data_IF_725970745899
#
_entry.id   IF_725970745899
#
_cell.length_a   1.000
_cell.length_b   1.000
_cell.length_c   1.000
_cell.angle_alpha   90.00
_cell.angle_beta   90.00
_cell.angle_gamma   90.00
#
_symmetry.space_group_name_H-M   'P 1'
#
loop_
_entity.id
_entity.type
_entity.pdbx_description
1 polymer ?
#
# COMPACT_ATOMS: atom_id res chain seq x y z
N UNK A 1 -11.89 -4.01 6.83
CA UNK A 1 -11.27 -4.38 7.51
C UNK A 1 -11.24 -4.37 9.23
N UNK A 2 -10.87 -3.22 9.37
CA UNK A 2 -10.96 -2.18 10.85
C UNK A 2 -12.45 -2.03 11.38
N UNK A 3 -13.53 -1.94 10.35
CA UNK A 3 -14.66 -2.03 11.05
C UNK A 3 -15.36 -2.93 11.01
N UNK A 4 -14.96 -4.00 11.54
CA UNK A 4 -15.29 -5.67 12.29
C UNK A 4 -15.03 -5.06 13.95
N UNK A 5 -15.93 -5.39 14.85
CA UNK A 5 -16.09 -4.65 15.87
C UNK A 5 -14.78 -5.69 16.82
N UNK A 6 -14.69 -6.73 16.64
CA UNK A 6 -14.09 -7.36 16.89
C UNK A 6 -12.19 -7.04 16.33
N UNK A 7 -11.63 -6.34 15.10
CA UNK A 7 -10.81 -6.04 15.15
C UNK A 7 -10.37 -4.67 15.98
N UNK A 8 -11.56 -3.82 16.68
CA UNK A 8 -11.90 -2.45 17.31
C UNK A 8 -11.15 -3.18 18.67
N UNK A 9 -11.40 -4.15 18.72
CA UNK A 9 -11.76 -4.50 20.05
C UNK A 9 -10.15 -5.29 20.43
N UNK A 10 -9.72 -5.65 19.23
CA UNK A 10 -7.90 -6.28 19.61
C UNK A 10 -6.78 -5.00 19.69
N UNK A 11 -7.45 -3.61 18.67
CA UNK A 11 -6.50 -2.85 18.73
C UNK A 11 -6.80 -2.06 20.06
N UNK A 12 -8.23 -2.14 20.57
CA UNK A 12 -8.40 -1.38 22.34
C UNK A 12 -7.77 -2.61 23.29
N UNK A 13 -7.68 -3.66 23.28
CA UNK A 13 -6.62 -4.73 23.80
C UNK A 13 -5.36 -4.50 23.56
N UNK A 14 -4.93 -4.35 22.78
CA UNK A 14 -3.62 -4.11 22.43
C UNK A 14 -2.78 -2.29 22.73
N UNK A 15 -3.72 -1.80 22.71
CA UNK A 15 -3.45 -0.23 23.22
C UNK A 15 -3.75 -0.23 25.01
N UNK A 16 -4.42 -1.12 25.48
CA UNK A 16 -4.73 -1.07 26.85
C UNK A 16 -3.54 -1.97 27.54
N UNK A 17 -3.37 -2.73 26.91
CA UNK A 17 -1.76 -3.46 27.26
C UNK A 17 -0.55 -3.15 27.28
N UNK A 18 -0.42 -2.11 26.28
CA UNK A 18 0.70 -1.16 25.81
C UNK A 18 1.09 -0.30 26.89
N UNK A 19 0.02 -0.02 27.85
CA UNK A 19 -0.16 0.98 29.15
C UNK A 19 0.76 -0.01 30.33
N UNK A 20 0.31 -1.10 30.10
CA UNK A 20 0.23 -1.75 31.59
C UNK A 20 2.16 -2.51 31.17
N UNK A 21 2.41 -3.20 30.25
CA UNK A 21 3.67 -3.93 30.02
C UNK A 21 4.72 -2.67 29.78
N UNK A 22 5.88 -2.79 30.21
CA UNK A 22 6.84 -2.64 29.77
C UNK A 22 7.52 -2.17 28.21
N UNK A 23 7.41 -1.26 27.91
CA UNK A 23 7.83 -0.67 26.39
C UNK A 23 8.92 -1.86 25.87
N UNK A 24 9.82 -2.08 26.24
CA UNK A 24 11.00 -3.46 25.99
C UNK A 24 10.23 -4.54 25.40
N UNK A 25 8.98 -5.23 25.95
CA UNK A 25 8.41 -6.26 25.98
C UNK A 25 7.00 -5.98 25.27
N UNK A 26 6.95 -5.06 24.26
CA UNK A 26 5.46 -4.65 23.45
C UNK A 26 5.57 -5.63 23.02
N UNK A 27 6.40 -6.20 21.80
CA UNK A 27 6.30 -7.22 21.25
C UNK A 27 5.35 -8.65 21.27
N UNK A 28 5.44 -8.88 22.64
CA UNK A 28 5.20 -9.81 23.41
C UNK A 28 3.49 -9.50 23.62
N UNK A 29 3.28 -8.46 23.36
CA UNK A 29 1.46 -7.51 23.57
C UNK A 29 1.22 -7.50 22.13
N UNK A 30 2.06 -7.17 21.01
CA UNK A 30 1.32 -6.74 19.49
C UNK A 30 1.41 -8.00 18.69
N UNK A 31 2.43 -8.94 19.08
CA UNK A 31 2.34 -10.43 18.35
C UNK A 31 0.96 -11.32 18.42
N UNK A 32 0.49 -11.45 19.64
CA UNK A 32 -0.73 -12.23 19.79
C UNK A 32 -1.89 -11.51 19.29
N UNK A 33 -2.13 -10.29 18.98
CA UNK A 33 -2.83 -9.37 18.74
C UNK A 33 -2.60 -9.44 17.21
N UNK A 34 -1.39 -9.54 16.82
CA UNK A 34 -1.57 -9.36 15.55
C UNK A 34 -1.96 -10.47 14.46
N UNK A 35 -1.67 -11.97 15.48
CA UNK A 35 -2.27 -13.37 14.98
C UNK A 35 -3.45 -13.53 15.27
N UNK A 36 -4.02 -12.94 16.01
CA UNK A 36 -5.38 -13.13 16.41
C UNK A 36 -5.85 -12.09 15.09
N UNK A 37 -5.52 -11.06 14.83
CA UNK A 37 -6.02 -10.50 13.42
C UNK A 37 -5.90 -10.45 12.42
N UNK A 38 -4.52 -11.45 12.05
CA UNK A 38 -4.88 -12.09 10.65
C UNK A 38 -5.90 -13.76 10.57
N UNK A 39 -5.76 -14.25 11.20
CA UNK A 39 -6.54 -15.40 11.89
C UNK A 39 -7.98 -15.14 11.39
N UNK A 40 -8.42 -13.92 11.46
CA UNK A 40 -10.06 -13.79 10.97
C UNK A 40 -10.22 -13.67 9.55
N UNK A 41 -8.72 -13.21 8.83
CA UNK A 41 -8.79 -13.21 7.22
C UNK A 41 -8.72 -14.89 6.80
N UNK A 42 -8.03 -15.25 7.35
CA UNK A 42 -7.51 -15.86 6.72
C UNK A 42 -7.04 -17.71 7.57
N UNK A 43 -7.17 -18.80 6.62
CA UNK A 43 -6.89 -19.73 7.43
C UNK A 43 -5.39 -20.37 8.54
N UNK A 44 -5.79 -20.79 9.62
CA UNK A 44 -4.62 -21.00 10.05
C UNK A 44 -3.02 -21.96 9.25
N UNK A 45 -3.37 -22.04 8.14
CA UNK A 45 -2.08 -21.58 7.47
C UNK A 45 -1.15 -20.92 7.63
N UNK A 46 -2.06 -19.47 7.44
CA UNK A 46 -1.45 -18.30 6.85
C UNK A 46 -1.34 -17.81 8.54
N UNK A 47 -1.47 -18.17 9.17
CA UNK A 47 -1.34 -18.06 10.80
C UNK A 47 -0.21 -18.55 11.28
N UNK A 48 0.47 -19.62 10.78
CA UNK A 48 1.58 -20.28 10.68
C UNK A 48 2.62 -19.59 9.78
N UNK A 49 2.33 -19.10 8.78
CA UNK A 49 3.46 -18.64 8.23
C UNK A 49 3.91 -16.92 8.61
N UNK A 50 3.54 -16.39 9.61
CA UNK A 50 3.69 -14.91 10.31
C UNK A 50 4.85 -15.13 10.92
N UNK A 51 5.09 -16.71 11.65
CA UNK A 51 6.03 -16.45 12.54
C UNK A 51 7.43 -16.72 10.99
N UNK A 52 7.72 -17.16 10.20
CA UNK A 52 8.19 -17.45 9.02
C UNK A 52 8.72 -15.88 8.43
N UNK A 53 8.09 -15.21 8.36
CA UNK A 53 8.29 -13.73 7.85
C UNK A 53 8.52 -13.08 9.22
N UNK A 54 8.53 -13.20 10.22
CA UNK A 54 9.39 -12.69 11.49
C UNK A 54 11.18 -13.14 11.54
N UNK A 55 10.88 -14.26 11.24
CA UNK A 55 12.41 -15.19 11.24
C UNK A 55 13.23 -14.70 9.81
N UNK A 56 12.37 -14.40 8.43
CA UNK A 56 13.03 -13.70 7.79
C UNK A 56 13.54 -12.39 7.99
N UNK A 57 13.07 -11.27 8.91
CA UNK A 57 13.07 -9.85 9.02
C UNK A 57 14.18 -10.23 9.90
N UNK A 58 14.10 -10.71 11.05
CA UNK A 58 15.10 -11.30 11.74
C UNK A 58 16.52 -11.44 11.25
N UNK A 59 16.26 -12.53 10.30
CA UNK A 59 17.70 -12.27 9.45
C UNK A 59 18.28 -11.55 8.72
N UNK A 60 17.44 -10.65 7.85
CA UNK A 60 17.79 -9.56 7.26
C UNK A 60 18.51 -8.17 8.60
N UNK A 61 17.51 -8.02 9.66
CA UNK A 61 18.72 -7.39 10.73
C UNK A 61 19.90 -8.02 10.89
N UNK A 62 19.81 -8.68 11.65
CA UNK A 62 21.80 -9.91 11.79
C UNK A 62 22.29 -9.61 10.26
N UNK A 63 21.92 -9.63 9.20
CA UNK A 63 22.81 -9.45 8.01
C UNK A 63 23.21 -7.68 7.75
N UNK A 64 22.23 -7.13 8.31
CA UNK A 64 22.59 -5.85 7.97
C UNK A 64 23.66 -5.16 9.14
N UNK A 65 23.27 -6.07 10.63
CA UNK A 65 24.79 -5.77 11.69
C UNK A 65 26.03 -6.07 11.19
N UNK A 66 25.76 -7.69 10.72
CA UNK A 66 27.40 -8.04 10.38
C UNK A 66 27.62 -7.52 9.60
N UNK A 67 27.28 -6.68 8.25
CA UNK A 67 27.73 -5.30 7.38
C UNK A 67 28.54 -3.95 8.25
N UNK A 68 27.60 -3.76 8.75
CA UNK A 68 27.86 -2.38 9.36
C UNK A 68 29.24 -2.61 10.75
N UNK A 69 29.60 -3.51 11.06
CA UNK A 69 30.79 -4.03 12.24
C UNK A 69 32.14 -4.54 10.83
N UNK A 70 32.94 -3.38 10.69
CA UNK A 70 33.73 -3.94 9.56
C UNK A 70 35.06 -4.80 9.97
N UNK A 71 34.20 -6.26 10.98
CA UNK A 71 34.98 -7.05 11.19
C UNK A 71 34.98 -8.42 10.00
N UNK A 72 34.00 -8.41 9.27
CA UNK A 72 33.63 -8.97 8.30
C UNK A 72 34.13 -8.93 7.16
N UNK A 73 35.44 -9.09 6.44
CA UNK A 73 35.43 -9.56 4.91
C UNK A 73 34.34 -10.12 3.99
N UNK A 74 33.12 -9.50 4.14
CA UNK A 74 31.99 -10.15 3.49
C UNK A 74 32.07 -9.81 2.02
N UNK A 75 32.29 -11.35 0.91
CA UNK A 75 32.18 -10.75 -0.02
C UNK A 75 31.02 -10.31 -1.03
N UNK A 76 30.95 -8.85 -1.11
CA UNK A 76 29.18 -8.24 -1.80
C UNK A 76 28.76 -9.13 -2.56
N UNK A 77 29.13 -10.40 -3.23
CA UNK A 77 28.59 -11.23 -4.13
C UNK A 77 27.61 -11.84 -2.97
N UNK A 78 28.32 -12.34 -2.27
CA UNK A 78 27.54 -13.37 -1.29
C UNK A 78 26.38 -12.99 -0.59
N UNK A 79 27.19 -11.74 0.46
CA UNK A 79 25.29 -11.12 0.97
C UNK A 79 24.48 -10.61 -0.27
N UNK A 80 24.61 -10.33 -1.71
CA UNK A 80 23.50 -10.05 -2.40
C UNK A 80 22.81 -11.09 -2.96
N UNK A 81 23.92 -12.27 -2.85
CA UNK A 81 23.23 -13.98 -3.58
C UNK A 81 22.08 -14.22 -1.80
N UNK A 82 22.75 -14.27 -0.97
CA UNK A 82 21.83 -14.44 0.38
C UNK A 82 21.10 -13.58 0.79
N UNK A 83 20.80 -12.08 0.16
CA UNK A 83 19.46 -11.25 0.19
C UNK A 83 18.49 -12.28 -0.88
N UNK A 84 19.56 -12.19 -1.96
CA UNK A 84 17.73 -13.17 -2.54
C UNK A 84 17.44 -13.97 -2.51
N UNK A 85 18.18 -14.93 -2.35
CA UNK A 85 17.64 -16.39 -1.41
C UNK A 85 16.92 -16.26 -0.51
N UNK A 86 16.90 -14.97 0.37
CA UNK A 86 16.27 -14.98 1.70
C UNK A 86 14.94 -14.62 0.75
N UNK A 87 14.44 -13.65 -0.24
CA UNK A 87 13.89 -13.05 -1.06
C UNK A 87 13.12 -14.06 -1.90
N UNK A 88 13.90 -15.17 -2.24
CA UNK A 88 13.17 -16.32 -3.06
C UNK A 88 12.79 -17.38 -2.09
N UNK A 89 13.32 -17.41 -0.88
CA UNK A 89 12.93 -18.48 0.58
C UNK A 89 11.69 -17.62 0.89
N UNK A 90 10.98 -16.37 1.20
CA UNK A 90 10.21 -16.03 1.53
C UNK A 90 8.82 -16.16 0.47
N UNK A 91 9.67 -16.11 -0.78
CA UNK A 91 8.02 -16.22 -2.04
C UNK A 91 8.17 -18.06 -1.58
N UNK A 92 8.86 -18.81 -1.55
CA UNK A 92 8.42 -19.96 -1.38
C UNK A 92 7.09 -20.45 -0.83
N UNK A 93 6.79 -20.26 0.24
CA UNK A 93 5.96 -20.81 1.00
C UNK A 93 4.50 -19.87 0.90
N UNK A 94 4.81 -18.63 0.08
CA UNK A 94 3.83 -17.94 -0.28
C UNK A 94 3.18 -18.79 -2.06
N UNK A 95 3.97 -19.31 -3.05
CA UNK A 95 4.01 -19.68 -3.97
C UNK A 95 3.38 -20.76 -3.38
N UNK A 96 3.88 -22.06 -2.88
CA UNK A 96 3.29 -23.37 -1.82
C UNK A 96 1.57 -23.21 -1.77
N UNK A 97 1.51 -21.70 -1.01
CA UNK A 97 0.30 -21.36 -0.51
C UNK A 97 -0.62 -21.17 -1.67
N UNK A 98 -0.08 -20.03 -2.36
CA UNK A 98 -0.88 -20.13 -3.57
C UNK A 98 -1.23 -21.26 -4.29
N UNK A 99 -0.82 -22.15 -5.00
CA UNK A 99 -1.08 -23.17 -5.43
C UNK A 99 -1.94 -24.08 -4.87
N UNK A 100 -1.51 -23.86 -3.55
CA UNK A 100 -2.48 -24.76 -2.78
C UNK A 100 -3.85 -24.33 -2.61
N UNK A 101 -3.74 -23.06 -2.69
CA UNK A 101 -5.51 -22.38 -2.52
C UNK A 101 -6.05 -21.92 -4.28
N UNK A 102 -5.41 -22.25 -5.00
CA UNK A 102 -5.72 -21.95 -6.61
C UNK A 102 -6.39 -23.71 -6.69
N UNK A 103 -5.44 -24.46 -6.22
CA UNK A 103 -6.49 -26.03 -6.27
C UNK A 103 -7.79 -25.80 -5.44
N UNK A 104 -8.03 -25.52 -4.80
CA UNK A 104 -9.27 -25.61 -3.15
C UNK A 104 -11.10 -24.82 -3.51
N UNK A 105 -10.58 -24.25 -4.95
CA UNK A 105 -11.45 -23.34 -5.27
C UNK A 105 -10.96 -22.35 -5.86
N UNK A 106 -11.50 -21.32 -6.98
CA UNK A 106 -11.15 -20.44 -7.95
C UNK A 106 -11.95 -18.81 -7.25
N UNK A 107 -12.11 -19.49 -5.70
CA UNK A 107 -11.99 -17.93 -4.91
C UNK A 107 -11.02 -16.78 -4.75
N UNK A 108 -11.25 -15.89 -5.22
CA UNK A 108 -9.97 -14.72 -5.08
C UNK A 108 -8.81 -14.48 -4.13
N UNK A 109 -8.15 -14.67 -4.62
CA UNK A 109 -6.60 -14.70 -3.66
C UNK A 109 -7.03 -13.81 -2.26
N UNK A 110 -6.59 -13.75 -0.67
CA UNK A 110 -7.05 -12.93 0.07
C UNK A 110 -6.11 -12.38 0.03
N UNK A 111 -6.26 -11.07 -0.30
CA UNK A 111 -5.47 -9.63 -1.02
C UNK A 111 -4.49 -9.32 0.59
N UNK A 112 -5.37 -9.53 1.61
CA UNK A 112 -4.94 -9.56 2.86
C UNK A 112 -3.47 -9.88 2.85
N UNK A 113 -3.47 -11.08 2.74
CA UNK A 113 -1.98 -11.95 2.46
C UNK A 113 -0.89 -11.13 1.81
N UNK A 114 -0.63 -10.92 0.67
CA UNK A 114 -0.02 -10.30 -0.50
C UNK A 114 -0.03 -8.87 0.61
N UNK A 115 -0.76 -8.36 0.95
CA UNK A 115 -0.34 -6.81 1.24
C UNK A 115 0.43 -7.27 2.56
N UNK A 116 0.38 -8.11 3.44
CA UNK A 116 0.82 -8.57 4.88
C UNK A 116 2.27 -8.95 4.56
N UNK A 117 2.09 -9.65 3.57
CA UNK A 117 3.78 -10.31 2.74
C UNK A 117 4.62 -8.54 2.32
N UNK A 118 3.91 -8.00 1.53
CA UNK A 118 4.88 -7.07 0.57
C UNK A 118 5.03 -5.98 1.93
N UNK A 119 4.23 -5.55 2.47
CA UNK A 119 4.56 -4.36 3.59
C UNK A 119 5.33 -4.97 4.43
N UNK A 120 5.47 -6.01 5.37
CA UNK A 120 6.46 -6.33 5.84
C UNK A 120 7.92 -6.41 5.05
N UNK A 121 7.98 -7.03 4.18
CA UNK A 121 8.99 -6.99 2.88
C UNK A 121 9.62 -5.90 2.97
N UNK A 122 8.73 -4.89 2.58
CA UNK A 122 9.69 -3.27 2.63
C UNK A 122 9.43 -2.58 3.48
N UNK A 123 9.27 -3.38 5.09
CA UNK A 123 9.62 -2.72 5.99
C UNK A 123 10.78 -2.98 6.42
N UNK A 124 11.18 -4.44 6.41
CA UNK A 124 12.52 -5.34 6.83
C UNK A 124 13.77 -4.79 5.67
N UNK A 125 12.89 -4.68 4.47
CA UNK A 125 14.38 -3.83 3.59
C UNK A 125 14.65 -2.65 4.36
N UNK A 126 13.82 -1.72 4.36
CA UNK A 126 14.75 -0.61 5.20
C UNK A 126 15.24 -0.76 6.33
N UNK A 127 14.95 -1.65 7.50
CA UNK A 127 15.61 -1.44 8.26
C UNK A 127 16.94 -2.24 8.32
N UNK A 128 16.99 -2.94 7.04
CA UNK A 128 18.62 -3.73 7.00
C UNK A 128 19.13 -2.34 6.19
N UNK A 129 18.64 -1.74 5.20
CA UNK A 129 19.37 -0.63 4.58
C UNK A 129 19.74 0.13 5.27
N UNK A 130 19.19 0.54 6.59
CA UNK A 130 19.52 1.71 7.68
C UNK A 130 20.67 1.02 8.18
N UNK A 131 20.51 0.04 8.61
CA UNK A 131 21.16 -0.24 10.10
C UNK A 131 22.64 -0.88 9.09
N UNK A 132 22.48 -1.33 7.89
CA UNK A 132 23.86 -1.60 6.77
C UNK A 132 24.39 -0.12 6.94
N UNK A 133 23.79 0.81 6.82
CA UNK A 133 24.67 2.20 6.15
C UNK A 133 24.46 3.09 7.59
N UNK A 134 24.53 2.53 8.42
CA UNK A 134 24.77 3.12 10.16
C UNK A 134 23.71 4.47 10.33
N UNK A 135 22.79 4.49 9.63
CA UNK A 135 21.12 5.20 10.02
C UNK A 135 20.35 4.89 10.91
N UNK A 136 20.99 3.67 11.62
CA UNK A 136 20.01 3.16 12.58
C UNK A 136 20.73 2.31 13.92
N UNK A 137 21.71 3.43 14.21
CA UNK A 137 22.73 3.18 15.09
C UNK A 137 22.28 2.43 16.39
N UNK A 138 22.85 1.08 17.07
CA UNK A 138 22.52 0.58 18.23
C UNK A 138 20.94 0.21 18.49
N UNK A 139 20.53 -0.25 17.42
CA UNK A 139 18.85 -1.12 17.41
C UNK A 139 18.85 -2.37 17.66
N UNK A 140 18.42 -2.51 19.00
CA UNK A 140 18.15 -3.88 20.02
C UNK A 140 17.03 -4.80 18.98
N UNK A 141 17.40 -5.55 19.48
CA UNK A 141 16.39 -7.14 18.73
C UNK A 141 15.05 -7.34 19.43
N UNK A 142 14.69 -6.64 20.38
CA UNK A 142 13.86 -5.77 21.35
C UNK A 142 12.55 -4.96 20.23
N UNK A 143 13.30 -4.24 19.84
CA UNK A 143 13.04 -2.87 19.15
C UNK A 143 12.64 -3.16 18.04
N UNK A 144 13.22 -3.94 16.93
CA UNK A 144 13.06 -4.80 16.30
C UNK A 144 11.75 -5.27 16.41
N UNK A 145 11.50 -6.33 17.10
CA UNK A 145 10.76 -7.27 17.09
C UNK A 145 9.05 -6.74 17.43
N UNK A 146 9.29 -5.67 18.52
CA UNK A 146 8.12 -4.28 18.65
C UNK A 146 7.51 -3.68 17.39
N UNK A 147 8.81 -3.11 16.61
CA UNK A 147 8.75 -2.46 15.23
C UNK A 147 7.88 -3.31 14.33
N UNK A 148 8.17 -4.72 13.81
CA UNK A 148 7.75 -5.35 13.11
C UNK A 148 6.15 -6.04 13.49
N UNK A 149 6.09 -6.28 14.63
CA UNK A 149 4.24 -6.69 15.24
C UNK A 149 3.73 -5.49 15.71
N UNK A 150 4.08 -4.03 15.80
CA UNK A 150 3.16 -2.84 15.80
C UNK A 150 2.27 -2.93 15.39
N UNK A 151 1.01 -3.12 15.66
CA UNK A 151 -0.31 -3.59 15.52
C UNK A 151 -0.62 -2.64 14.22
N UNK A 152 -0.69 -1.16 14.73
CA UNK A 152 -0.96 -0.51 13.48
C UNK A 152 -0.41 -0.02 12.66
N UNK A 153 0.90 -0.79 12.21
CA UNK A 153 1.82 -0.26 10.89
C UNK A 153 1.70 -2.18 10.58
N UNK A 154 1.60 -3.02 11.36
CA UNK A 154 1.73 -4.56 10.55
C UNK A 154 1.07 -4.32 9.78
N UNK A 155 0.17 -4.57 9.34
CA UNK A 155 -1.43 -4.88 8.62
C UNK A 155 -1.65 -4.11 7.37
N UNK A 156 -0.98 -3.78 6.65
CA UNK A 156 -1.22 -2.45 5.68
C UNK A 156 -1.77 -1.67 6.10
N UNK A 157 -1.15 -0.62 7.15
CA UNK A 157 -0.92 0.36 7.81
C UNK A 157 0.10 1.35 6.77
N UNK A 158 0.52 2.76 7.67
CA UNK A 158 1.05 3.24 6.62
C UNK A 158 2.74 2.50 7.31
N UNK A 159 3.39 3.05 5.90
CA UNK A 159 5.15 2.06 6.14
C UNK A 159 5.76 3.71 6.81
N UNK A 160 5.82 3.68 8.13
CA UNK A 160 6.45 4.21 9.08
C UNK A 160 7.84 3.58 9.27
N UNK A 161 8.92 4.72 9.99
CA UNK A 161 10.44 4.53 9.89
C UNK A 161 10.62 3.58 11.00
N UNK A 162 11.62 2.67 11.29
CA UNK A 162 12.31 2.21 12.37
C UNK A 162 12.46 3.23 13.18
N UNK A 163 13.22 4.44 12.55
CA UNK A 163 13.87 5.07 13.42
C UNK A 163 12.66 6.53 14.13
N UNK A 164 11.81 6.48 13.32
CA UNK A 164 11.10 7.33 14.20
C UNK A 164 9.97 6.52 15.27
N UNK A 165 9.89 4.85 14.90
CA UNK A 165 9.35 3.85 16.14
C UNK A 165 10.18 4.27 17.38
N UNK A 166 11.25 3.51 17.25
CA UNK A 166 12.58 3.60 18.22
C UNK A 166 13.18 4.97 18.88
N UNK A 167 12.98 5.98 18.39
CA UNK A 167 12.80 7.59 18.82
C UNK A 167 11.86 8.01 20.18
N UNK A 168 10.29 7.32 19.82
CA UNK A 168 9.15 6.91 20.44
C UNK A 168 9.12 6.11 21.65
N UNK A 169 10.12 4.67 21.17
CA UNK A 169 9.88 3.28 22.18
C UNK A 169 10.74 3.88 23.51
N UNK A 170 11.94 4.54 22.67
CA UNK A 170 12.44 4.92 24.21
C UNK A 170 12.89 6.33 25.62
N UNK A 171 11.19 6.86 24.75
CA UNK A 171 10.91 8.05 25.79
C UNK A 171 9.56 7.68 26.40
N UNK A 172 9.45 8.16 27.73
CA UNK A 172 8.19 7.82 28.58
C UNK A 172 6.77 7.89 27.78
N UNK A 173 6.12 6.88 27.72
CA UNK A 173 4.86 6.65 27.23
C UNK A 173 3.90 7.77 27.85
N UNK A 174 3.44 8.28 26.38
CA UNK A 174 2.67 9.51 26.97
C UNK A 174 1.53 9.64 25.23
N UNK A 175 0.18 9.65 25.62
CA UNK A 175 -0.98 10.06 24.89
C UNK A 175 -0.96 11.04 24.53
N UNK A 176 -1.34 11.10 23.06
CA UNK A 176 -1.24 12.42 22.09
C UNK A 176 -2.46 12.66 21.50
N UNK A 177 -3.38 12.88 23.00
CA UNK A 177 -4.75 13.53 22.60
C UNK A 177 -5.06 14.28 21.54
N UNK A 178 -4.73 15.21 21.70
CA UNK A 178 -4.68 16.12 20.30
C UNK A 178 -4.84 15.80 18.90
N UNK A 179 -3.89 14.38 18.37
CA UNK A 179 -3.31 14.08 17.26
C UNK A 179 -4.41 13.11 17.56
N UNK A 180 -4.81 12.24 18.18
CA UNK A 180 -5.94 11.25 18.69
C UNK A 180 -7.18 11.76 17.69
N UNK A 181 -7.43 12.85 18.66
CA UNK A 181 -8.87 13.75 18.17
C UNK A 181 -8.85 13.92 16.13
N UNK A 182 -7.78 14.58 15.99
CA UNK A 182 -7.39 14.73 14.74
C UNK A 182 -7.61 13.43 13.67
N UNK A 183 -7.07 12.62 13.89
CA UNK A 183 -7.19 11.16 13.31
C UNK A 183 -8.66 10.96 13.27
N UNK A 184 -8.99 10.83 14.21
CA UNK A 184 -10.40 10.18 14.43
C UNK A 184 -11.95 11.14 13.55
N UNK A 185 -11.21 12.93 13.82
CA UNK A 185 -12.07 12.92 12.73
C UNK A 185 -11.68 13.23 11.43
N UNK A 186 -10.87 12.90 11.09
CA UNK A 186 -10.75 12.57 9.56
C UNK A 186 -11.02 10.98 9.05
N UNK A 187 -10.87 9.93 9.76
CA UNK A 187 -11.41 8.74 10.07
C UNK A 187 -13.02 8.51 9.83
N UNK A 188 -14.01 8.88 10.69
CA UNK A 188 -14.89 8.50 10.90
C UNK A 188 -16.38 9.02 9.96
N UNK A 189 -16.04 10.41 9.42
CA UNK A 189 -16.27 10.44 8.26
C UNK A 189 -16.43 9.73 7.36
N UNK A 190 -15.23 9.73 6.66
CA UNK A 190 -14.68 9.18 5.69
C UNK A 190 -15.43 7.66 5.96
N UNK A 191 -15.31 6.79 7.22
CA UNK A 191 -15.70 5.77 6.85
C UNK A 191 -17.26 5.81 6.61
N UNK A 192 -17.86 6.19 7.63
CA UNK A 192 -19.40 6.77 6.93
C UNK A 192 -19.81 6.90 5.92
N UNK A 193 -19.33 7.48 5.48
CA UNK A 193 -19.89 8.18 3.94
C UNK A 193 -19.45 6.78 2.80
N UNK A 194 -18.47 5.89 3.43
CA UNK A 194 -17.74 5.03 2.45
C UNK A 194 -18.90 3.76 2.81
N UNK A 195 -19.12 3.69 3.95
CA UNK A 195 -20.22 2.52 3.93
C UNK A 195 -21.95 3.17 3.35
N UNK A 196 -21.78 4.05 3.48
CA UNK A 196 -23.26 5.06 3.00
C UNK A 196 -23.06 4.65 1.51
N UNK A 197 -22.16 5.07 0.68
CA UNK A 197 -21.98 4.75 -0.40
C UNK A 197 -21.66 3.00 -1.02
N UNK A 198 -21.46 2.04 -0.22
CA UNK A 198 -21.65 1.02 -0.24
C UNK A 198 -23.11 0.10 0.03
N UNK A 199 -23.92 0.81 0.99
CA UNK A 199 -25.34 0.36 0.94
C UNK A 199 -26.20 1.28 -0.07
N UNK A 200 -25.77 2.09 -0.97
CA UNK A 200 -26.46 2.26 -1.63
C UNK A 200 -26.10 1.63 -3.03
N UNK A 201 -24.95 1.30 -3.77
CA UNK A 201 -23.93 0.60 -5.06
C UNK A 201 -23.53 -0.19 -4.16
N UNK A 202 -24.27 -1.51 -4.06
CA UNK A 202 -23.83 -2.65 -3.28
C UNK A 202 -23.21 -3.54 -4.95
N UNK A 203 -21.92 -3.38 -5.05
CA UNK A 203 -21.13 -4.37 -5.80
C UNK A 203 -22.25 -5.32 -6.19
N UNK A 204 -22.30 -6.59 -5.25
CA UNK A 204 -22.99 -7.78 -5.16
C UNK A 204 -24.44 -7.53 -5.66
N UNK A 205 -25.16 -6.39 -5.72
CA UNK A 205 -26.78 -6.65 -6.21
C UNK A 205 -26.61 -5.70 -7.32
N UNK A 206 -26.20 -4.93 -7.64
CA UNK A 206 -25.52 -4.04 -9.26
C UNK A 206 -25.91 -4.42 -10.07
N UNK A 207 -27.21 -4.07 -10.89
CA UNK A 207 -27.93 -5.07 -11.86
C UNK A 207 -26.27 -4.02 -13.33
N UNK A 208 -25.58 -4.89 -13.98
CA UNK A 208 -25.12 -4.47 -14.51
C UNK A 208 -25.75 -4.52 -15.43
N UNK A 209 -26.33 -5.66 -16.36
CA UNK A 209 -27.19 -5.96 -17.48
C UNK A 209 -28.45 -5.14 -17.92
N UNK A 210 -29.05 -4.32 -16.83
CA UNK A 210 -30.29 -3.95 -16.70
C UNK A 210 -30.08 -2.51 -15.86
N UNK A 211 -28.90 -2.09 -15.97
CA UNK A 211 -28.63 -0.57 -15.58
C UNK A 211 -28.39 0.30 -16.92
N UNK A 212 -28.74 1.79 -16.95
CA UNK A 212 -28.74 2.28 -18.19
C UNK A 212 -27.45 2.82 -17.92
N UNK A 213 -26.63 2.94 -19.23
CA UNK A 213 -25.15 3.73 -19.68
C UNK A 213 -24.47 4.96 -18.29
N UNK A 214 -25.73 5.87 -17.83
CA UNK A 214 -25.74 6.99 -16.66
C UNK A 214 -25.35 5.70 -15.30
N UNK A 215 -26.24 4.79 -15.10
CA UNK A 215 -26.05 4.40 -14.05
C UNK A 215 -24.65 3.91 -13.79
N UNK A 216 -24.03 3.19 -14.27
CA UNK A 216 -23.08 2.21 -14.77
C UNK A 216 -21.93 3.40 -14.77
N UNK A 217 -22.25 4.29 -15.10
CA UNK A 217 -21.02 5.61 -14.87
C UNK A 217 -20.56 5.89 -13.72
N UNK A 218 -21.93 6.11 -13.07
CA UNK A 218 -22.06 6.57 -11.46
C UNK A 218 -21.49 5.44 -10.18
N UNK A 219 -21.90 4.21 -10.92
CA UNK A 219 -21.45 3.39 -10.48
C UNK A 219 -20.18 2.92 -10.42
N UNK A 220 -19.26 2.77 -11.37
CA UNK A 220 -17.71 3.46 -11.69
C UNK A 220 -16.91 4.12 -10.49
N UNK A 221 -17.51 5.15 -11.25
CA UNK A 221 -17.33 6.63 -10.69
C UNK A 221 -17.10 6.42 -8.43
N UNK A 222 -18.23 5.89 -8.48
CA UNK A 222 -18.76 5.72 -6.52
C UNK A 222 -17.38 4.24 -5.99
N UNK A 223 -17.14 3.45 -7.31
CA UNK A 223 -16.48 2.60 -6.58
C UNK A 223 -15.21 3.29 -6.26
N UNK A 224 -14.65 4.17 -7.16
CA UNK A 224 -13.36 4.86 -6.86
C UNK A 224 -13.55 5.57 -5.50
N UNK A 225 -14.37 6.36 -5.26
CA UNK A 225 -14.45 6.88 -4.06
C UNK A 225 -14.50 5.97 -2.67
N UNK A 226 -15.33 4.62 -2.75
CA UNK A 226 -15.57 3.71 -1.82
C UNK A 226 -13.97 3.14 -1.56
N UNK A 227 -13.11 2.76 -2.52
CA UNK A 227 -11.65 2.54 -2.22
C UNK A 227 -10.77 3.40 -1.65
N UNK A 228 -10.77 4.64 -2.12
CA UNK A 228 -10.10 5.65 -1.67
C UNK A 228 -10.34 6.40 -0.05
N UNK A 229 -12.01 6.60 0.28
CA UNK A 229 -12.68 6.55 1.50
C UNK A 229 -12.21 5.38 2.53
N UNK A 230 -12.39 3.82 2.31
CA UNK A 230 -11.74 3.11 3.42
C UNK A 230 -10.49 3.18 3.22
N UNK A 231 -9.77 3.28 2.09
CA UNK A 231 -7.65 3.50 2.72
C UNK A 231 -7.75 4.21 3.55
N UNK A 232 -8.46 5.79 3.27
CA UNK A 232 -8.22 7.13 4.36
C UNK A 232 -8.44 6.57 5.54
N UNK A 233 -9.62 6.04 5.60
CA UNK A 233 -10.38 6.33 7.16
C UNK A 233 -9.36 4.61 7.97
N UNK A 234 -9.14 3.69 7.34
CA UNK A 234 -8.41 2.65 7.77
C UNK A 234 -6.97 3.51 8.69
N UNK A 235 -6.14 3.97 7.48
CA UNK A 235 -4.85 4.68 7.60
C UNK A 235 -5.28 5.67 8.88
N UNK A 236 -5.96 6.69 8.74
CA UNK A 236 -6.24 7.57 9.84
C UNK A 236 -6.64 6.75 11.23
N UNK A 237 -7.33 5.66 11.09
CA UNK A 237 -7.74 5.21 12.20
C UNK A 237 -6.43 4.09 12.88
N UNK A 238 -5.55 3.56 11.98
CA UNK A 238 -4.56 3.02 12.94
C UNK A 238 -3.58 3.87 13.24
N UNK A 239 -3.46 5.30 12.95
CA UNK A 239 -2.83 6.23 13.36
C UNK A 239 -3.35 6.77 14.86
N UNK A 240 -5.02 7.04 14.61
CA UNK A 240 -5.09 7.11 16.14
C UNK A 240 -4.91 6.32 16.88
N UNK A 241 -4.79 5.23 16.97
CA UNK A 241 -4.31 3.68 17.73
C UNK A 241 -2.80 4.24 18.11
N UNK A 242 -1.84 4.19 16.97
CA UNK A 242 -0.73 4.51 17.45
C UNK A 242 -0.15 5.62 18.39
N UNK A 243 -1.10 6.68 18.11
CA UNK A 243 -1.25 7.67 19.01
C UNK A 243 -1.55 7.69 20.86
N UNK A 244 -2.52 6.96 20.87
CA UNK A 244 -2.96 6.17 21.98
C UNK A 244 -1.44 5.31 22.45
N UNK A 245 -1.12 4.29 21.83
CA UNK A 245 0.09 3.72 22.00
C UNK A 245 1.29 4.42 22.20
N UNK A 246 0.97 6.25 22.35
CA UNK A 246 2.40 7.20 22.19
C UNK A 246 3.32 6.96 21.22
N UNK A 247 2.84 6.70 20.19
CA UNK A 247 3.76 6.63 18.16
C UNK A 247 3.43 7.50 17.89
N UNK A 248 3.01 8.90 18.06
CA UNK A 248 2.33 9.94 17.35
C UNK A 248 3.68 10.20 16.19
N UNK A 249 3.57 9.43 14.91
CA UNK A 249 4.09 9.43 13.61
C UNK A 249 3.72 10.78 13.37
N UNK A 250 5.04 11.81 12.66
CA UNK A 250 4.48 13.16 12.49
C UNK A 250 4.20 13.27 10.77
N UNK A 251 5.16 12.41 9.90
CA UNK A 251 4.94 12.49 8.31
C UNK A 251 3.25 12.30 8.02
N UNK A 252 2.87 13.13 7.31
CA UNK A 252 1.57 13.05 6.47
C UNK A 252 1.09 11.75 5.75
N UNK A 253 0.28 10.97 5.91
CA UNK A 253 0.00 9.97 4.69
C UNK A 253 -0.74 10.20 3.11
N UNK A 254 -1.69 11.37 3.97
CA UNK A 254 -3.09 12.07 2.72
C UNK A 254 -2.38 13.57 3.38
N UNK A 255 -2.27 14.39 2.17
CA UNK A 255 -2.22 15.56 1.65
C UNK A 255 -2.98 15.98 0.73
N UNK A 256 -4.00 17.07 0.91
CA UNK A 256 -5.14 17.59 -0.44
C UNK A 256 -5.31 16.83 -1.44
N UNK A 257 -5.41 15.38 -1.15
CA UNK A 257 -5.32 14.54 -2.64
C UNK A 257 -6.22 15.16 -3.41
N UNK A 258 -7.58 15.51 -3.40
CA UNK A 258 -8.36 15.81 -5.01
C UNK A 258 -8.06 17.05 -5.17
N UNK A 259 -6.79 18.06 -4.89
CA UNK A 259 -6.40 18.89 -5.11
C UNK A 259 -5.35 19.41 -6.20
N UNK A 260 -5.60 17.68 -6.54
CA UNK A 260 -4.18 17.21 -7.78
C UNK A 260 -4.55 17.69 -8.79
N UNK A 261 -3.92 18.37 -9.67
CA UNK A 261 -3.85 18.51 -11.21
C UNK A 261 -2.98 17.83 -12.31
N UNK A 262 -2.67 16.37 -11.55
CA UNK A 262 -2.00 15.37 -12.51
C UNK A 262 -1.57 14.10 -11.89
N UNK A 263 -1.53 12.98 -12.39
CA UNK A 263 -1.69 11.66 -12.17
C UNK A 263 -0.81 11.69 -10.61
N UNK A 264 0.84 12.25 -11.64
CA UNK A 264 1.91 12.34 -10.45
C UNK A 264 1.89 13.10 -9.17
N UNK A 265 1.21 14.29 -9.40
CA UNK A 265 0.59 14.88 -7.80
C UNK A 265 -0.47 14.38 -7.34
N UNK A 266 -1.10 13.30 -8.10
CA UNK A 266 -2.25 12.56 -6.86
C UNK A 266 -1.17 11.61 -6.60
N UNK A 267 -0.36 11.06 -6.61
CA UNK A 267 0.32 10.30 -5.79
C UNK A 267 1.38 10.72 -5.12
N UNK A 268 1.64 11.81 -5.50
CA UNK A 268 2.41 12.66 -4.31
C UNK A 268 1.67 13.14 -2.80
N UNK A 269 0.54 13.07 -2.86
CA UNK A 269 -0.45 13.58 -2.13
C UNK A 269 -1.37 12.34 -1.45
N UNK A 270 -1.31 11.01 -2.40
CA UNK A 270 -2.04 9.66 -1.80
C UNK A 270 -0.51 8.46 -1.27
N UNK A 271 -1.38 7.86 -0.17
CA UNK A 271 -0.40 7.18 0.50
C UNK A 271 1.10 7.25 0.60
N UNK A 272 1.20 8.86 0.83
CA UNK A 272 2.48 9.50 0.94
C UNK A 272 3.45 8.46 1.88
N UNK A 273 3.63 7.47 2.59
CA UNK A 273 4.48 7.01 3.34
C UNK A 273 5.11 5.75 2.39
N UNK A 274 4.31 4.90 1.67
CA UNK A 274 4.76 3.96 0.72
C UNK A 274 6.01 5.24 -1.30
N UNK A 275 5.16 6.77 -0.68
CA UNK A 275 5.93 7.04 -1.50
C UNK A 275 6.85 7.24 -1.43
N UNK A 276 7.04 7.87 0.10
CA UNK A 276 8.32 8.34 0.74
C UNK A 276 9.67 6.96 0.97
N UNK A 277 8.86 6.07 0.98
CA UNK A 277 9.86 4.45 1.32
C UNK A 277 10.18 4.32 -0.57
N UNK A 278 9.53 4.31 -1.24
CA UNK A 278 9.95 4.03 -2.73
C UNK A 278 10.55 5.31 -3.11
N UNK A 279 11.01 6.30 -3.05
CA UNK A 279 11.69 7.32 -3.32
C UNK A 279 13.09 7.09 -2.53
N UNK A 280 12.93 6.42 -1.31
CA UNK A 280 14.17 6.43 -0.59
C UNK A 280 15.27 5.68 -0.87
N UNK A 281 14.47 3.82 -1.29
CA UNK A 281 14.86 2.84 -0.98
C UNK A 281 14.99 1.89 -2.65
N UNK A 282 14.21 2.52 -2.99
CA UNK A 282 14.07 1.94 -4.74
C UNK A 282 14.75 3.08 -5.53
N UNK A 283 13.75 4.17 -5.64
CA UNK A 283 14.07 5.13 -6.88
C UNK A 283 15.13 6.02 -6.92
N UNK A 284 15.52 6.90 -5.85
CA UNK A 284 16.35 7.72 -5.12
C UNK A 284 17.68 7.45 -5.46
N UNK A 285 18.16 5.60 -5.45
CA UNK A 285 19.52 5.01 -5.85
C UNK A 285 19.81 5.16 -7.06
N UNK A 286 18.69 5.18 -8.18
CA UNK A 286 18.58 4.37 -9.57
C UNK A 286 18.55 5.97 -10.07
N UNK A 287 17.88 7.24 -9.56
CA UNK A 287 17.93 8.73 -10.16
C UNK A 287 19.10 9.33 -10.44
N UNK A 288 20.51 8.62 -10.00
CA UNK A 288 21.54 9.61 -9.89
C UNK A 288 22.02 9.06 -11.24
N UNK A 289 22.29 8.15 -11.67
CA UNK A 289 23.21 7.33 -12.89
C UNK A 289 22.02 7.62 -14.24
N UNK A 290 20.58 7.15 -13.94
CA UNK A 290 19.44 6.79 -14.81
C UNK A 290 19.16 8.38 -16.12
N UNK A 291 19.13 7.90 -17.25
CA UNK A 291 18.64 9.00 -18.52
C UNK A 291 17.12 9.04 -18.05
N UNK A 292 17.10 9.97 -18.00
CA UNK A 292 15.32 9.96 -18.04
C UNK A 292 14.55 9.06 -18.98
N UNK A 293 14.61 8.45 -19.71
CA UNK A 293 14.00 7.27 -20.53
C UNK A 293 14.36 6.08 -19.17
N UNK A 294 15.04 5.63 -19.41
CA UNK A 294 15.32 4.76 -18.27
C UNK A 294 14.79 4.73 -16.59
N UNK A 295 14.74 6.19 -16.04
CA UNK A 295 13.74 6.80 -14.92
C UNK A 295 12.27 6.42 -15.44
N UNK A 296 11.88 6.71 -16.63
CA UNK A 296 10.39 6.02 -16.62
C UNK A 296 9.93 4.97 -17.16
N UNK A 297 10.88 4.19 -17.32
CA UNK A 297 10.92 2.66 -17.53
C UNK A 297 10.54 2.11 -16.23
N UNK A 298 11.67 2.66 -15.31
CA UNK A 298 11.66 2.06 -13.86
C UNK A 298 10.20 2.38 -12.92
N UNK A 299 10.11 3.69 -13.27
CA UNK A 299 9.12 3.86 -12.80
C UNK A 299 7.50 3.08 -13.18
N UNK A 300 7.17 3.38 -14.67
CA UNK A 300 6.32 2.11 -15.28
C UNK A 300 6.34 0.77 -14.37
N UNK A 301 7.77 0.27 -14.68
CA UNK A 301 7.86 -1.33 -13.75
C UNK A 301 6.96 -1.04 -12.30
N UNK A 302 8.02 -0.12 -11.73
CA UNK A 302 7.61 0.23 -9.91
C UNK A 302 5.57 0.40 -9.78
N UNK A 303 5.18 0.86 -10.88
CA UNK A 303 3.55 0.75 -10.53
C UNK A 303 3.52 -0.31 -10.78
N UNK A 304 3.73 -1.28 -12.14
CA UNK A 304 3.14 -2.72 -12.26
C UNK A 304 3.20 -2.82 -11.55
N UNK A 305 4.65 -3.56 -10.42
CA UNK A 305 4.48 -4.45 -9.41
C UNK A 305 3.85 -4.05 -8.26
N UNK A 306 3.53 -2.91 -7.90
CA UNK A 306 2.34 -2.18 -7.25
C UNK A 306 0.84 -2.63 -7.45
N UNK A 307 0.88 -3.04 -8.53
CA UNK A 307 -0.53 -3.64 -9.04
C UNK A 307 -0.54 -4.60 -8.92
N UNK A 308 0.48 -5.65 -9.20
CA UNK A 308 0.46 -6.82 -8.83
C UNK A 308 0.75 -6.99 -7.42
N UNK A 309 1.17 -6.68 -6.44
CA UNK A 309 1.02 -6.71 -4.92
C UNK A 309 -0.65 -6.46 -4.67
N UNK A 310 -1.27 -6.08 -5.25
CA UNK A 310 -2.76 -5.78 -4.90
C UNK A 310 -4.09 -7.33 -5.26
N UNK A 311 -2.83 -8.36 -6.07
CA UNK A 311 -3.82 -9.06 -6.60
C UNK A 311 -2.35 -9.45 -7.61
N UNK A 312 -2.79 -11.28 -7.95
CA UNK A 312 -2.08 -11.98 -9.13
C UNK A 312 -3.22 -12.11 -10.43
N UNK A 313 -4.25 -11.49 -10.52
CA UNK A 313 -5.12 -11.51 -11.93
C UNK A 313 -4.42 -10.22 -12.45
N UNK A 314 -4.59 -10.36 -13.93
CA UNK A 314 -3.97 -9.32 -14.83
C UNK A 314 -4.32 -8.11 -14.54
N UNK A 315 -5.78 -7.94 -13.66
CA UNK A 315 -6.17 -6.81 -13.60
C UNK A 315 -5.40 -5.53 -13.07
N UNK A 316 -5.12 -6.09 -11.75
CA UNK A 316 -4.19 -5.48 -10.95
C UNK A 316 -3.03 -4.83 -11.32
N UNK A 317 -2.20 -5.58 -12.53
CA UNK A 317 -1.14 -5.42 -13.40
C UNK A 317 -1.27 -3.90 -14.05
N UNK A 318 -2.69 -4.33 -14.88
CA UNK A 318 -3.23 -3.57 -15.50
C UNK A 318 -2.93 -2.27 -14.91
N UNK A 319 -4.11 -2.23 -14.09
CA UNK A 319 -4.21 -1.02 -13.15
C UNK A 319 -3.05 -0.08 -12.52
N UNK A 320 -2.03 -0.97 -12.27
CA UNK A 320 -0.36 -0.12 -12.04
C UNK A 320 0.28 0.04 -13.11
N UNK A 321 0.48 -0.56 -14.27
CA UNK A 321 0.69 -0.12 -15.83
C UNK A 321 0.37 1.16 -16.03
N UNK A 322 -1.46 1.51 -15.57
CA UNK A 322 -2.06 2.73 -16.22
C UNK A 322 -1.59 3.88 -15.36
N UNK A 323 -1.17 3.52 -14.21
CA UNK A 323 -0.64 4.81 -12.80
C UNK A 323 0.30 4.29 -13.50
N UNK A 324 1.08 4.18 -14.00
CA UNK A 324 2.83 4.14 -14.19
C UNK A 324 3.01 4.89 -15.36
N UNK A 325 1.74 4.71 -16.15
CA UNK A 325 1.62 5.11 -17.59
C UNK A 325 1.15 7.12 -17.65
N UNK A 326 -0.07 6.58 -16.82
CA UNK A 326 -0.07 8.40 -16.69
C UNK A 326 0.61 9.07 -16.15
N UNK A 327 1.80 9.05 -14.95
CA UNK A 327 3.01 9.67 -14.70
C UNK A 327 3.85 9.76 -15.57
N UNK A 328 3.82 9.22 -16.19
CA UNK A 328 4.97 9.09 -17.20
C UNK A 328 4.64 10.22 -18.36
N UNK A 329 3.63 10.23 -18.89
CA UNK A 329 2.47 11.36 -19.62
C UNK A 329 2.55 12.35 -18.68
N UNK A 330 3.03 12.41 -17.16
CA UNK A 330 3.26 14.04 -16.76
C UNK A 330 4.33 14.52 -16.91
N UNK A 331 5.38 13.54 -16.69
CA UNK A 331 6.49 13.81 -17.25
C UNK A 331 6.90 14.61 -18.76
N UNK A 332 6.10 13.79 -19.58
CA UNK A 332 6.44 13.82 -21.24
C UNK A 332 5.59 15.28 -21.12
N UNK A 333 4.58 15.87 -20.79
CA UNK A 333 3.91 16.52 -20.84
C UNK A 333 4.54 18.04 -20.28
N UNK A 334 5.56 18.17 -19.04
CA UNK A 334 5.80 18.84 -18.73
C UNK A 334 7.24 19.48 -19.76
N UNK A 335 7.76 18.28 -19.92
CA UNK A 335 9.03 18.25 -21.23
C UNK A 335 8.27 18.84 -21.95
N UNK A 336 7.25 18.72 -22.83
CA UNK A 336 6.64 19.33 -24.15
C UNK A 336 6.67 20.95 -23.90
N UNK A 337 6.01 21.46 -22.81
CA UNK A 337 5.58 22.53 -22.19
C UNK A 337 6.68 23.49 -22.13
N UNK A 338 7.95 23.05 -21.72
CA UNK A 338 9.00 23.67 -21.93
C UNK A 338 9.65 23.98 -22.97
N UNK A 339 9.47 22.44 -24.03
CA UNK A 339 10.38 23.25 -25.36
C UNK A 339 9.42 23.69 -26.34
N UNK A 340 8.05 23.95 -26.16
CA UNK A 340 7.31 24.23 -27.26
C UNK A 340 6.17 24.99 -26.69
N UNK A 341 6.13 26.50 -27.19
CA UNK A 341 5.15 27.27 -26.89
C UNK A 341 3.97 26.99 -27.28
N UNK A 342 3.61 26.27 -28.66
CA UNK A 342 2.39 25.65 -28.43
C UNK A 342 1.57 25.13 -27.23
N UNK A 343 2.45 23.87 -26.86
CA UNK A 343 1.85 23.30 -25.26
C UNK A 343 2.02 24.59 -24.41
N UNK A 344 2.61 25.17 -23.96
CA UNK A 344 2.57 26.49 -23.20
C UNK A 344 1.37 27.13 -23.50
N UNK A 345 1.14 27.66 -24.54
CA UNK A 345 -0.51 28.09 -24.68
C UNK A 345 -1.69 27.25 -24.74
N UNK A 346 -1.46 25.67 -25.28
CA UNK A 346 -2.12 25.05 -24.85
C UNK A 346 -2.63 24.99 -23.32
N UNK A 347 -1.43 25.08 -22.25
CA UNK A 347 -1.53 24.62 -21.39
C UNK A 347 -2.32 26.09 -20.35
N UNK A 348 -1.89 27.18 -20.49
CA UNK A 348 -2.76 28.51 -20.39
C UNK A 348 -4.09 28.89 -20.66
N UNK A 349 -4.14 28.36 -21.93
CA UNK A 349 -5.02 29.17 -22.53
C UNK A 349 -6.74 28.05 -22.23
N UNK A 350 -6.44 26.23 -22.16
CA UNK A 350 -7.52 25.25 -22.36
C UNK A 350 -7.35 24.95 -20.93
N UNK A 351 -6.40 24.16 -20.10
CA UNK A 351 -6.25 23.57 -19.40
C UNK A 351 -6.57 24.73 -18.40
N UNK A 352 -7.70 24.96 -17.62
CA UNK A 352 -7.42 25.67 -16.37
C UNK A 352 -7.27 24.39 -14.98
N UNK A 353 -7.32 25.04 -14.21
CA UNK A 353 -6.97 24.36 -12.45
C UNK A 353 -7.74 23.01 -12.45
N UNK A 354 -9.45 23.95 -12.49
CA UNK A 354 -10.34 23.25 -12.52
C UNK A 354 -10.60 21.57 -13.44
N UNK A 355 -10.11 21.76 -14.52
CA UNK A 355 -10.42 20.92 -15.34
C UNK A 355 -9.29 20.07 -15.65
N UNK A 356 -8.04 20.38 -15.19
CA UNK A 356 -7.07 19.25 -14.86
C UNK A 356 -7.08 18.33 -13.25
N UNK A 357 -7.69 19.44 -12.39
CA UNK A 357 -8.47 18.60 -11.55
C UNK A 357 -9.23 17.46 -11.76
N UNK A 358 -10.32 17.42 -12.30
CA UNK A 358 -11.17 16.94 -12.71
C UNK A 358 -10.81 15.75 -13.81
N UNK A 359 -10.12 16.24 -14.80
CA UNK A 359 -9.61 14.64 -15.56
C UNK A 359 -8.47 14.09 -14.92
N UNK A 360 -8.15 14.58 -13.72
CA UNK A 360 -6.95 14.14 -12.87
C UNK A 360 -7.82 12.80 -12.30
N UNK A 361 -9.30 13.26 -11.34
CA UNK A 361 -10.00 12.58 -10.48
C UNK A 361 -10.57 11.76 -11.62
N UNK A 362 -11.13 11.94 -12.59
CA UNK A 362 -11.90 10.79 -13.49
C UNK A 362 -10.52 9.70 -13.73
N UNK A 363 -9.53 10.28 -14.59
CA UNK A 363 -8.34 8.89 -14.87
C UNK A 363 -8.18 8.10 -13.20
N UNK A 364 -8.19 8.73 -11.98
CA UNK A 364 -7.67 7.42 -11.09
C UNK A 364 -8.47 7.45 -10.55
N UNK A 365 -10.02 7.65 -10.62
CA UNK A 365 -11.76 6.66 -10.43
C UNK A 365 -11.75 5.76 -11.69
N UNK A 366 -11.74 5.75 -12.43
CA UNK A 366 -12.75 4.93 -13.74
C UNK A 366 -11.33 3.99 -13.69
N UNK A 367 -9.96 4.04 -13.49
CA UNK A 367 -9.03 3.19 -13.63
C UNK A 367 -9.17 2.19 -12.20
N UNK A 368 -9.87 2.66 -10.97
CA UNK A 368 -10.50 1.46 -9.71
C UNK A 368 -10.86 0.61 -10.28
N UNK A 369 -11.95 0.17 -11.50
CA UNK A 369 -12.43 -0.74 -11.89
C UNK A 369 -11.18 -2.02 -12.24
N UNK A 370 -10.34 -1.76 -12.32
CA UNK A 370 -9.47 -2.67 -12.34
C UNK A 370 -9.08 -3.08 -10.94
N UNK A 371 -9.59 -2.65 -9.90
CA UNK A 371 -9.32 -2.99 -8.32
C UNK A 371 -10.60 -3.81 -7.74
N UNK A 372 -11.39 -4.12 -8.48
CA UNK A 372 -12.60 -4.64 -8.11
C UNK A 372 -12.91 -6.11 -8.62
N UNK A 373 -13.25 -6.85 -7.75
CA UNK A 373 -13.62 -8.26 -8.92
C UNK A 373 -14.84 -8.54 -10.07
N UNK A 374 -15.51 -7.33 -9.77
CA UNK A 374 -16.59 -7.60 -11.29
C UNK A 374 -16.13 -6.70 -12.18
N UNK A 375 -14.79 -6.79 -12.23
CA UNK A 375 -14.01 -5.74 -13.63
C UNK A 375 -14.98 -6.31 -14.84
N UNK A 376 -14.48 -7.84 -14.89
CA UNK A 376 -15.14 -7.86 -15.85
C UNK A 376 -16.51 -7.76 -16.62
N UNK A 377 -17.09 -7.72 -15.85
CA UNK A 377 -18.61 -7.81 -15.63
C UNK A 377 -19.34 -6.03 -15.88
N UNK A 378 -18.54 -5.42 -15.45
CA UNK A 378 -18.24 -3.85 -15.84
C UNK A 378 -18.13 -3.71 -17.14
N UNK A 379 -16.48 -4.33 -17.27
CA UNK A 379 -16.23 -3.81 -19.17
C UNK A 379 -17.26 -4.49 -20.23
N UNK A 380 -17.70 -5.46 -20.16
CA UNK A 380 -18.96 -6.12 -20.86
C UNK A 380 -20.07 -5.64 -21.04
N UNK A 381 -20.27 -4.72 -19.62
CA UNK A 381 -21.69 -4.06 -19.74
C UNK A 381 -21.83 -2.39 -20.69
N UNK A 382 -20.22 -2.05 -20.58
CA UNK A 382 -20.20 -0.94 -20.70
C UNK A 382 -19.87 -1.36 -22.42
N UNK A 383 -19.26 -1.93 -23.17
CA UNK A 383 -19.65 -2.94 -24.12
C UNK A 383 -20.66 -2.91 -24.76
N UNK A 384 -21.73 -3.50 -24.53
CA UNK A 384 -22.39 -3.73 -25.05
C UNK A 384 -23.43 -2.48 -24.80
N UNK A 385 -23.10 -1.44 -23.94
CA UNK A 385 -24.73 -0.35 -23.65
C UNK A 385 -23.81 0.76 -24.99
N UNK A 386 -22.26 1.05 -25.25
CA UNK A 386 -21.83 1.98 -26.21
C UNK A 386 -21.72 1.16 -27.30
N UNK A 387 -21.58 0.03 -27.71
CA UNK A 387 -21.46 -0.77 -28.77
C UNK A 387 -19.95 -0.80 -29.21
N UNK A 388 -18.92 -0.01 -28.42
CA UNK A 388 -17.75 -0.47 -28.59
C UNK A 388 -17.06 -1.58 -27.98
N UNK A 389 -16.16 -2.20 -29.70
CA UNK A 389 -15.73 -3.90 -28.94
C UNK A 389 -14.55 -3.56 -28.14
N UNK A 390 -15.12 -4.36 -27.09
CA UNK A 390 -13.78 -4.23 -25.91
C UNK A 390 -13.34 -6.00 -25.63
N UNK A 391 -13.09 -7.03 -26.82
CA UNK A 391 -13.37 -8.24 -26.36
C UNK A 391 -11.19 -8.48 -26.41
N UNK A 392 -10.69 -7.45 -26.95
CA UNK A 392 -9.21 -7.80 -26.95
C UNK A 392 -8.83 -7.49 -26.10
N UNK A 393 -9.53 -6.41 -24.80
CA UNK A 393 -9.51 -6.46 -23.75
C UNK A 393 -10.12 -6.99 -22.64
N UNK A 394 -10.82 -7.72 -22.70
CA UNK A 394 -11.36 -8.91 -22.32
C UNK A 394 -10.56 -10.39 -22.55
N UNK A 395 -10.07 -10.50 -23.76
CA UNK A 395 -8.86 -11.28 -23.72
C UNK A 395 -7.55 -11.59 -22.80
N UNK A 396 -7.36 -9.96 -22.61
CA UNK A 396 -6.10 -9.58 -22.16
C UNK A 396 -6.22 -9.85 -20.45
N UNK A 397 -7.55 -9.52 -19.83
CA UNK A 397 -8.24 -9.99 -18.70
C UNK A 397 -7.81 -11.34 -18.28
N UNK A 398 -8.15 -12.19 -19.40
CA UNK A 398 -8.29 -13.75 -19.20
C UNK A 398 -7.24 -14.76 -18.98
N UNK A 399 -5.83 -14.44 -19.74
CA UNK A 399 -4.62 -14.08 -19.57
C UNK A 399 -4.27 -14.04 -18.10
N UNK A 400 -4.43 -15.51 -17.51
CA UNK A 400 -3.92 -15.71 -15.86
C UNK A 400 -2.45 -15.83 -16.31
N UNK A 401 -1.86 -15.70 -14.84
CA UNK A 401 -0.74 -16.15 -14.43
C UNK A 401 -0.27 -17.46 -14.18
#
# INVERSE_FOLDING_TARGET
>A
MIYNLFNLQLFCLATILSWIVPRQWHAFVFLPCGLAFIHQYSPISVVMLYPFILLIGYLFLIQGRAKSRKQFSYNKTKAQILSVALWLVAWVPYGWYLQSYASFERKSFPYEILVLVLYNMARYYHVFYDVRHGQLPGVKTREFFAYVTFLPIAFGGPIELMQEFVHYQRKKLKIYWKRVGIHLAKAFPCALLAEFLVFYYNPFTFPFNDASLGNLLIYVFTIGWVIHLRLYSYIELTRAFACLMGYPFNAPNFQKVYGARSVASFWSRWNMSVGRWAMRYVLFKNFKEADTKSFIKILVLYFALIGAAHGLETQYTLWGLLMGVGIAWNLLYLYLKYKSKFWLILDTRYFTVGLKRLLTILYIHFSCVLLVPECEQIIVSFSQKTGINLDWFLFVLSIGW
#
